data_IF_933668196315
#
_entry.id   IF_933668196315
#
_cell.length_a   1.000
_cell.length_b   1.000
_cell.length_c   1.000
_cell.angle_alpha   90.00
_cell.angle_beta   90.00
_cell.angle_gamma   90.00
#
_symmetry.space_group_name_H-M   'P 1'
#
loop_
_entity.id
_entity.type
_entity.pdbx_description
1 polymer ?
#
# COMPACT_ATOMS: atom_id res chain seq x y z
N UNK A 1 -73.71 8.29 26.51
CA UNK A 1 -73.07 9.22 25.40
C UNK A 1 -72.79 10.58 26.04
N UNK A 2 -71.46 11.04 26.03
CA UNK A 2 -71.36 12.48 26.63
C UNK A 2 -70.09 12.86 25.89
N UNK A 3 -70.17 13.80 25.03
CA UNK A 3 -68.63 14.41 24.56
C UNK A 3 -67.68 15.16 25.63
N UNK A 4 -66.85 14.94 25.74
CA UNK A 4 -65.93 15.65 26.50
C UNK A 4 -64.55 16.19 25.71
N UNK A 5 -64.59 17.06 24.85
CA UNK A 5 -63.73 17.78 24.35
C UNK A 5 -61.92 18.18 25.14
N UNK A 6 -61.27 17.74 24.54
CA UNK A 6 -60.20 18.10 25.36
C UNK A 6 -58.45 18.63 24.15
N UNK A 7 -58.41 19.80 24.65
CA UNK A 7 -57.32 20.41 23.35
C UNK A 7 -56.14 19.68 23.59
N UNK A 8 -55.91 19.17 22.05
CA UNK A 8 -54.35 19.37 22.69
C UNK A 8 -53.80 20.26 21.67
N UNK A 9 -52.88 20.97 22.42
CA UNK A 9 -51.38 21.74 21.94
C UNK A 9 -49.93 20.90 20.78
N UNK A 10 -50.33 21.16 20.00
CA UNK A 10 -49.56 21.09 18.96
C UNK A 10 -47.81 21.70 19.30
N UNK A 11 -47.61 21.04 19.90
CA UNK A 11 -45.65 21.11 19.71
C UNK A 11 -45.11 20.57 18.67
N UNK A 12 -44.81 21.41 17.59
CA UNK A 12 -43.83 21.24 16.81
C UNK A 12 -42.56 21.31 17.06
N UNK A 13 -41.79 20.64 18.12
CA UNK A 13 -40.16 20.32 17.93
C UNK A 13 -40.02 19.88 16.79
N UNK A 14 -39.15 21.00 16.30
CA UNK A 14 -38.35 20.93 14.67
C UNK A 14 -37.05 20.78 15.98
N UNK A 15 -36.51 19.65 15.84
CA UNK A 15 -35.62 18.65 15.87
C UNK A 15 -34.61 19.18 14.76
N UNK A 16 -33.52 19.92 14.89
CA UNK A 16 -32.50 19.94 14.26
C UNK A 16 -31.56 18.98 14.73
N UNK A 17 -31.42 17.70 14.08
CA UNK A 17 -30.18 16.96 14.21
C UNK A 17 -29.39 17.50 13.42
N UNK A 18 -28.55 18.34 14.57
CA UNK A 18 -27.14 19.05 13.58
C UNK A 18 -26.52 17.19 13.57
N UNK A 19 -26.69 16.08 12.49
CA UNK A 19 -25.41 15.72 12.78
C UNK A 19 -24.27 16.42 12.36
N UNK A 20 -23.58 16.23 12.80
CA UNK A 20 -22.16 16.51 13.33
C UNK A 20 -21.44 15.43 11.96
N UNK A 21 -21.29 15.65 10.98
CA UNK A 21 -20.37 15.18 9.94
C UNK A 21 -19.00 15.66 10.32
N UNK A 22 -18.89 14.87 11.41
CA UNK A 22 -17.55 15.37 12.04
C UNK A 22 -16.96 15.40 10.10
N UNK A 23 -16.24 16.93 10.32
CA UNK A 23 -15.32 17.06 9.15
C UNK A 23 -14.48 15.79 8.87
N UNK A 24 -14.69 15.30 7.40
CA UNK A 24 -13.52 14.38 7.16
C UNK A 24 -12.27 15.58 7.13
N UNK A 25 -11.20 15.20 7.88
CA UNK A 25 -9.68 16.22 7.66
C UNK A 25 -9.17 15.89 6.20
N UNK A 26 -9.91 16.26 5.64
CA UNK A 26 -9.72 16.08 4.11
C UNK A 26 -8.55 17.06 3.72
N UNK A 27 -7.75 18.19 4.39
CA UNK A 27 -6.83 18.89 4.38
C UNK A 27 -6.20 18.55 5.16
N UNK A 28 -4.28 18.50 5.34
CA UNK A 28 -3.64 18.70 6.35
C UNK A 28 -3.75 20.26 6.35
N UNK A 29 -2.97 21.20 6.97
CA UNK A 29 -2.74 22.31 7.26
C UNK A 29 -1.64 22.52 6.43
N UNK A 30 -1.63 23.30 5.48
CA UNK A 30 -0.75 23.76 4.63
C UNK A 30 0.84 23.36 4.56
N UNK A 31 1.09 23.56 6.36
CA UNK A 31 2.60 23.32 6.76
C UNK A 31 2.49 22.19 7.37
N UNK A 32 1.40 21.22 7.48
CA UNK A 32 1.56 20.37 8.59
C UNK A 32 2.02 18.91 7.46
N UNK A 33 3.18 18.21 7.93
CA UNK A 33 3.70 17.34 7.19
C UNK A 33 2.23 15.88 6.30
N UNK A 34 2.76 15.44 5.30
CA UNK A 34 1.62 14.69 4.66
C UNK A 34 1.91 13.17 5.92
N UNK A 35 2.63 13.25 6.55
CA UNK A 35 2.52 11.73 7.01
C UNK A 35 2.44 11.77 9.09
N UNK A 36 1.87 13.31 9.06
CA UNK A 36 1.53 13.75 10.70
C UNK A 36 0.41 12.92 11.26
N UNK A 37 -0.43 12.19 10.49
CA UNK A 37 -1.24 11.40 10.85
C UNK A 37 -1.14 10.13 11.57
N UNK A 38 0.25 9.34 11.28
CA UNK A 38 1.13 8.41 11.43
C UNK A 38 1.92 9.05 13.06
N UNK A 39 1.57 9.91 13.70
CA UNK A 39 2.31 10.34 14.49
C UNK A 39 1.59 9.99 16.17
N UNK A 40 2.36 9.03 16.78
CA UNK A 40 2.19 8.32 18.24
C UNK A 40 0.75 7.22 17.66
N UNK A 41 0.83 6.63 16.76
CA UNK A 41 0.46 5.14 16.01
C UNK A 41 1.06 4.21 15.63
N UNK A 42 -0.02 3.33 15.40
CA UNK A 42 0.62 2.08 14.66
C UNK A 42 -0.10 1.62 13.85
N UNK A 43 0.42 0.53 12.50
CA UNK A 43 -0.22 0.05 11.85
C UNK A 43 -0.09 -1.22 11.62
N UNK A 44 -0.55 -2.13 11.35
CA UNK A 44 -0.36 -3.50 10.62
C UNK A 44 -0.09 -3.50 9.09
N UNK A 45 1.25 -4.54 8.77
CA UNK A 45 1.64 -5.01 8.04
C UNK A 45 1.31 -6.06 7.39
N UNK A 46 0.81 -6.90 6.10
CA UNK A 46 0.09 -7.99 5.72
C UNK A 46 0.85 -8.11 4.15
N UNK A 47 1.76 -9.09 4.47
CA UNK A 47 2.21 -9.74 3.17
C UNK A 47 1.02 -10.99 2.08
N UNK A 48 0.51 -10.46 1.50
CA UNK A 48 -0.44 -11.58 0.65
C UNK A 48 0.28 -11.97 -0.71
N UNK A 49 0.75 -12.76 -0.70
CA UNK A 49 1.63 -13.41 -1.76
C UNK A 49 1.17 -14.43 -2.78
N UNK A 50 1.33 -14.59 -3.68
CA UNK A 50 0.88 -15.44 -4.84
C UNK A 50 2.54 -16.04 -5.47
N UNK A 51 2.60 -17.05 -5.74
CA UNK A 51 2.53 -18.91 -5.16
C UNK A 51 2.77 -18.47 -3.51
N UNK A 52 3.78 -17.15 -3.33
CA UNK A 52 3.69 -16.91 -1.13
C UNK A 52 4.83 -18.17 -1.00
N UNK A 53 5.07 -17.93 0.64
CA UNK A 53 5.63 -19.04 0.58
C UNK A 53 5.30 -20.08 0.99
N UNK A 54 6.33 -21.33 1.19
CA UNK A 54 5.72 -22.72 1.34
C UNK A 54 4.20 -22.76 2.16
N UNK A 55 3.00 -22.95 1.48
CA UNK A 55 2.11 -23.05 2.57
C UNK A 55 2.33 -23.95 3.79
N UNK A 56 1.47 -23.96 4.59
CA UNK A 56 1.19 -24.60 5.88
C UNK A 56 0.85 -26.00 5.55
N UNK A 57 -0.37 -25.83 5.08
CA UNK A 57 -1.45 -26.85 4.26
C UNK A 57 -1.53 -26.49 2.20
N UNK A 58 -1.81 -28.04 1.79
CA UNK A 58 -1.83 -27.85 0.56
C UNK A 58 -0.97 -26.97 -0.47
N UNK A 59 -1.24 -26.92 -1.80
CA UNK A 59 -0.79 -26.48 -2.81
C UNK A 59 -0.38 -24.92 -3.35
N UNK A 60 0.36 -24.41 -3.23
CA UNK A 60 0.68 -22.84 -3.63
C UNK A 60 -0.29 -22.59 -4.34
N UNK A 61 -0.65 -20.96 -4.39
CA UNK A 61 -1.78 -20.45 -5.35
C UNK A 61 -1.01 -20.38 -6.51
N UNK A 62 -1.70 -20.87 -7.47
CA UNK A 62 -1.35 -20.94 -8.96
C UNK A 62 -2.56 -20.60 -9.52
N UNK A 63 -3.29 -20.22 -9.07
CA UNK A 63 -4.94 -19.15 -9.67
C UNK A 63 -4.88 -18.06 -9.19
N UNK A 64 -4.50 -16.97 -9.76
CA UNK A 64 -4.80 -15.71 -8.97
C UNK A 64 -5.90 -15.39 -8.98
N UNK A 65 -7.08 -15.65 -9.67
CA UNK A 65 -8.11 -15.43 -10.31
C UNK A 65 -8.65 -15.82 -8.70
N UNK A 66 -8.74 -17.64 -8.53
CA UNK A 66 -9.34 -18.31 -7.84
C UNK A 66 -9.06 -17.45 -6.37
N UNK A 67 -7.91 -17.59 -5.92
CA UNK A 67 -7.02 -17.11 -4.95
C UNK A 67 -7.70 -15.88 -4.37
N UNK A 68 -7.93 -14.46 -5.22
CA UNK A 68 -8.41 -13.67 -4.80
C UNK A 68 -9.63 -13.53 -4.72
N UNK A 69 -11.05 -14.35 -5.47
CA UNK A 69 -12.41 -14.45 -5.33
C UNK A 69 -12.08 -15.21 -4.25
N UNK A 70 -11.49 -16.04 -3.76
CA UNK A 70 -11.79 -16.60 -2.11
C UNK A 70 -11.42 -15.69 -1.13
N UNK A 71 -10.57 -15.03 -1.08
CA UNK A 71 -10.55 -14.29 -0.07
C UNK A 71 -11.56 -13.15 0.91
N UNK A 72 -11.60 -13.87 2.00
CA UNK A 72 -12.72 -13.06 2.48
C UNK A 72 -12.21 -11.55 3.39
N UNK A 73 -12.58 -10.93 2.63
CA UNK A 73 -12.52 -9.32 3.05
C UNK A 73 -13.47 -8.75 4.53
N UNK A 74 -14.47 -9.69 4.61
CA UNK A 74 -15.06 -9.09 5.78
C UNK A 74 -14.43 -9.57 7.06
N UNK A 75 -14.08 -11.12 6.93
CA UNK A 75 -13.49 -11.80 8.12
C UNK A 75 -12.36 -10.88 8.15
N UNK A 76 -11.48 -10.66 7.21
CA UNK A 76 -10.06 -10.29 7.44
C UNK A 76 -10.05 -8.85 8.09
N UNK A 77 -11.22 -8.01 7.50
CA UNK A 77 -11.63 -6.87 8.24
C UNK A 77 -11.96 -6.58 9.79
N UNK A 78 -12.48 -8.16 10.17
CA UNK A 78 -12.92 -7.68 11.29
C UNK A 78 -11.97 -8.33 12.28
N UNK A 79 -10.72 -9.23 11.76
CA UNK A 79 -9.40 -9.14 12.47
C UNK A 79 -8.68 -7.90 12.29
N UNK A 80 -8.66 -7.19 11.70
CA UNK A 80 -7.81 -6.13 11.54
C UNK A 80 -8.55 -4.72 12.73
N UNK A 81 -9.64 -4.88 12.65
CA UNK A 81 -10.48 -4.34 14.17
C UNK A 81 -10.05 -4.81 15.07
N UNK A 82 -10.09 -5.44 15.15
CA UNK A 82 -9.36 -6.30 16.50
C UNK A 82 -7.75 -6.13 17.23
N UNK A 83 -7.16 -5.49 16.19
CA UNK A 83 -5.78 -5.24 16.23
C UNK A 83 -6.06 -3.40 16.89
N UNK A 84 -6.45 -3.14 16.98
CA UNK A 84 -6.08 -1.57 17.19
C UNK A 84 -5.73 -0.34 15.92
N UNK A 85 -4.87 -1.38 15.44
CA UNK A 85 -4.30 -0.59 14.32
C UNK A 85 -5.32 0.55 13.50
N UNK A 86 -4.03 1.84 13.32
CA UNK A 86 -4.76 2.81 12.74
C UNK A 86 -4.75 2.90 11.11
N UNK A 87 -3.81 2.53 10.77
CA UNK A 87 -3.48 1.77 9.18
C UNK A 87 -3.28 0.53 8.76
N UNK A 88 -3.26 0.29 7.79
CA UNK A 88 -2.94 -1.46 6.88
C UNK A 88 -2.00 -1.14 5.85
N UNK A 89 -1.00 -1.88 5.68
CA UNK A 89 -0.26 -1.92 4.67
C UNK A 89 -0.48 -3.11 3.68
N UNK A 90 -0.81 -2.97 2.81
CA UNK A 90 -1.24 -4.43 1.79
C UNK A 90 -0.34 -4.52 1.03
N UNK A 91 0.15 -5.52 0.64
CA UNK A 91 0.71 -6.43 -0.74
C UNK A 91 -0.08 -6.56 -2.06
N UNK A 92 0.31 -4.99 -2.84
CA UNK A 92 -0.38 -5.26 -4.27
C UNK A 92 0.41 -6.47 -5.02
N UNK A 93 1.83 -7.12 -4.76
CA UNK A 93 2.56 -7.89 -5.07
C UNK A 93 3.84 -7.63 -4.96
N UNK A 94 4.59 -8.73 -5.16
CA UNK A 94 6.20 -8.81 -4.85
C UNK A 94 6.61 -9.25 -6.40
N UNK A 95 8.03 -9.46 -6.13
CA UNK A 95 9.13 -10.11 -7.13
C UNK A 95 9.00 -11.02 -7.89
N UNK A 96 7.67 -12.48 -7.20
CA UNK A 96 6.88 -13.06 -8.04
C UNK A 96 6.11 -12.89 -9.61
N UNK A 97 5.98 -11.33 -9.75
CA UNK A 97 5.07 -11.04 -10.69
C UNK A 97 3.45 -11.47 -10.64
N UNK A 98 2.90 -11.53 -9.99
CA UNK A 98 1.85 -12.18 -9.29
C UNK A 98 1.02 -10.90 -9.14
N UNK A 99 -0.47 -10.04 -8.62
CA UNK A 99 -0.26 -8.94 -8.37
C UNK A 99 -1.74 -8.77 -7.82
N UNK A 100 -2.04 -8.43 -6.89
CA UNK A 100 -3.46 -9.06 -6.31
C UNK A 100 -4.51 -8.05 -6.67
N UNK A 101 -4.48 -6.62 -7.84
CA UNK A 101 -5.22 -5.75 -8.25
C UNK A 101 -5.13 -5.87 -9.83
N UNK A 102 -5.92 -5.92 -10.78
CA UNK A 102 -5.90 -5.93 -12.19
C UNK A 102 -5.06 -4.30 -12.51
N UNK A 103 -4.09 -4.86 -13.40
CA UNK A 103 -3.58 -3.88 -14.27
C UNK A 103 -3.33 -3.63 -15.39
N UNK A 104 -3.83 -2.75 -16.09
CA UNK A 104 -4.19 -2.85 -17.82
C UNK A 104 -2.99 -2.66 -18.47
N UNK A 105 -1.82 -1.66 -17.61
CA UNK A 105 -0.17 -1.80 -18.11
C UNK A 105 -0.10 -2.89 -18.19
N UNK A 106 0.22 -3.69 -16.96
CA UNK A 106 0.62 -4.73 -16.95
C UNK A 106 0.38 -5.97 -18.12
N UNK A 107 -1.03 -5.81 -18.23
CA UNK A 107 -1.69 -6.79 -19.22
C UNK A 107 -1.34 -6.84 -20.01
N UNK A 108 -0.77 -5.10 -21.10
CA UNK A 108 -0.81 -5.24 -22.14
C UNK A 108 1.44 -5.23 -22.30
N UNK A 109 1.71 -4.72 -21.39
CA UNK A 109 3.37 -5.32 -21.30
C UNK A 109 3.87 -6.71 -21.27
N UNK A 110 3.10 -7.39 -20.51
CA UNK A 110 3.65 -8.72 -19.64
C UNK A 110 2.64 -9.68 -20.43
N UNK A 111 1.26 -9.57 -20.57
CA UNK A 111 0.44 -10.62 -21.40
C UNK A 111 -0.34 -10.99 -19.96
N UNK A 112 -1.42 -11.79 -20.26
CA UNK A 112 -2.34 -12.51 -19.27
C UNK A 112 -1.95 -13.07 -18.01
N UNK A 113 -2.37 -12.97 -16.45
CA UNK A 113 -2.24 -13.86 -15.48
C UNK A 113 -0.87 -13.64 -14.79
N UNK A 114 -0.84 -12.33 -14.46
CA UNK A 114 0.36 -11.75 -13.64
C UNK A 114 -1.02 -11.02 -12.87
N UNK A 115 -1.90 -10.09 -13.43
CA UNK A 115 -3.09 -9.80 -12.46
C UNK A 115 -4.50 -10.31 -12.57
N UNK A 116 -5.14 -10.86 -11.55
CA UNK A 116 -6.34 -11.09 -11.38
C UNK A 116 -8.10 -10.21 -11.98
N UNK A 117 -9.06 -10.70 -12.06
CA UNK A 117 -10.37 -9.81 -12.80
C UNK A 117 -10.68 -8.94 -11.18
N UNK A 118 -10.67 -9.86 -10.09
CA UNK A 118 -11.16 -9.23 -8.77
C UNK A 118 -10.02 -7.88 -8.02
N UNK A 119 -10.41 -6.73 -7.76
CA UNK A 119 -9.65 -5.86 -7.16
C UNK A 119 -9.67 -6.41 -6.35
N UNK A 120 -9.10 -6.86 -5.61
CA UNK A 120 -8.70 -7.42 -4.02
C UNK A 120 -8.45 -6.57 -3.27
N UNK A 121 -6.69 -5.52 -3.74
CA UNK A 121 -6.52 -4.51 -2.97
C UNK A 121 -7.41 -3.28 -3.05
N UNK A 122 -8.20 -3.06 -3.99
CA UNK A 122 -9.34 -1.62 -3.52
C UNK A 122 -10.08 -2.44 -2.93
N UNK A 123 -11.03 -3.71 -3.17
CA UNK A 123 -12.12 -3.90 -1.63
C UNK A 123 -11.05 -3.71 -0.49
N UNK A 124 -9.86 -4.14 -0.29
CA UNK A 124 -9.49 -3.86 0.71
C UNK A 124 -9.29 -2.61 1.37
N UNK A 125 -9.02 -1.63 0.47
CA UNK A 125 -8.19 -0.08 0.45
C UNK A 125 -9.71 0.59 0.77
N UNK A 126 -11.15 0.16 -0.15
CA UNK A 126 -12.36 0.98 0.37
C UNK A 126 -12.86 0.57 1.64
N UNK A 127 -12.76 -1.00 2.16
CA UNK A 127 -12.74 -1.68 3.67
C UNK A 127 -12.34 -1.16 4.86
N UNK A 128 -10.75 -0.60 4.30
CA UNK A 128 -10.04 0.29 5.73
C UNK A 128 -10.92 1.60 5.22
N UNK A 129 -11.36 1.99 4.47
CA UNK A 129 -11.32 3.80 4.36
C UNK A 129 -12.99 4.25 4.97
N UNK A 130 -14.24 2.58 4.92
CA UNK A 130 -15.37 2.73 5.37
C UNK A 130 -15.03 3.00 7.05
N UNK A 131 -13.34 2.66 7.51
CA UNK A 131 -13.52 2.56 8.78
C UNK A 131 -12.75 4.09 9.49
N UNK A 132 -12.53 4.76 8.42
CA UNK A 132 -12.01 6.10 8.53
C UNK A 132 -10.41 6.06 8.88
N UNK A 133 -10.09 4.58 8.48
CA UNK A 133 -8.47 4.05 8.91
C UNK A 133 -7.95 4.89 7.58
N UNK A 134 -6.55 4.79 7.33
CA UNK A 134 -5.42 4.75 6.33
C UNK A 134 -5.07 3.38 5.92
N UNK A 135 -4.83 3.25 4.68
CA UNK A 135 -4.52 2.50 3.49
C UNK A 135 -3.12 2.48 3.14
N UNK A 136 -1.88 2.05 3.09
CA UNK A 136 -0.75 1.83 2.74
C UNK A 136 -0.75 0.91 1.52
N UNK A 137 -0.49 0.93 0.24
CA UNK A 137 0.16 -0.30 -0.74
C UNK A 137 1.76 -0.49 -0.53
N UNK A 138 2.06 -2.21 -0.55
CA UNK A 138 3.21 -2.38 -0.72
C UNK A 138 3.35 -2.95 -2.03
N UNK A 139 4.39 -1.87 -2.49
CA UNK A 139 4.92 -2.62 -3.84
C UNK A 139 6.69 -2.74 -4.15
N UNK A 140 7.36 -4.01 -4.30
CA UNK A 140 8.48 -3.76 -5.38
C UNK A 140 8.82 -2.79 -6.42
N UNK A 141 9.78 -2.20 -5.85
CA UNK A 141 10.24 -1.25 -7.31
C UNK A 141 10.89 -1.74 -8.13
N UNK A 142 11.13 -2.91 -8.17
CA UNK A 142 11.82 -4.25 -9.47
C UNK A 142 10.59 -4.87 -9.67
N UNK A 143 11.54 -5.65 -10.96
CA UNK A 143 10.70 -7.25 -11.37
C UNK A 143 11.82 -8.18 -12.12
N UNK A 144 13.23 -8.09 -10.89
CA UNK A 144 14.28 -8.98 -11.79
C UNK A 144 13.95 -10.27 -11.32
N UNK A 145 12.85 -10.45 -10.36
CA UNK A 145 12.91 -11.93 -9.97
C UNK A 145 12.02 -12.56 -10.65
N UNK A 146 11.29 -11.89 -11.78
CA UNK A 146 9.81 -12.44 -13.07
C UNK A 146 10.26 -12.39 -13.83
N UNK A 147 11.08 -13.26 -14.78
CA UNK A 147 11.62 -13.29 -16.21
C UNK A 147 10.85 -13.29 -17.30
N UNK A 148 9.47 -13.35 -16.69
CA UNK A 148 8.50 -13.00 -17.79
C UNK A 148 7.97 -11.78 -18.07
N UNK A 149 7.88 -10.82 -16.75
CA UNK A 149 7.82 -9.57 -16.97
C UNK A 149 9.13 -8.81 -17.71
N UNK A 150 10.46 -9.16 -17.76
CA UNK A 150 11.54 -8.17 -18.18
C UNK A 150 11.63 -8.13 -19.44
N UNK A 151 10.90 -8.91 -20.71
CA UNK A 151 10.58 -8.17 -22.02
C UNK A 151 9.83 -7.27 -22.12
N UNK A 152 8.52 -7.16 -21.60
CA UNK A 152 7.27 -6.07 -21.84
C UNK A 152 8.13 -4.85 -20.81
N UNK A 153 8.66 -4.89 -19.93
CA UNK A 153 8.97 -3.67 -18.82
C UNK A 153 10.45 -3.22 -19.21
N UNK A 154 11.34 -3.86 -20.29
CA UNK A 154 12.61 -3.53 -20.67
C UNK A 154 13.66 -3.16 -19.39
N UNK A 155 13.52 -4.49 -18.49
CA UNK A 155 14.64 -4.45 -17.85
C UNK A 155 15.60 -5.32 -18.31
N UNK A 156 16.65 -4.22 -18.01
CA UNK A 156 17.99 -4.96 -18.28
C UNK A 156 18.28 -5.43 -17.19
N UNK A 157 19.10 -7.21 -17.76
CA UNK A 157 19.83 -7.88 -16.68
C UNK A 157 21.26 -7.68 -16.64
N UNK A 158 21.90 -6.78 -16.87
CA UNK A 158 23.25 -6.12 -17.08
C UNK A 158 23.23 -5.51 -15.48
N UNK A 159 24.69 -5.53 -14.96
CA UNK A 159 24.70 -5.02 -14.16
C UNK A 159 25.17 -3.85 -14.02
N UNK A 160 24.64 -2.81 -13.25
CA UNK A 160 25.35 -0.98 -13.34
C UNK A 160 24.22 -0.54 -13.98
N UNK A 161 23.29 -0.81 -14.45
CA UNK A 161 22.11 -0.12 -15.82
C UNK A 161 21.50 0.60 -14.49
N UNK A 162 21.01 1.71 -15.11
CA UNK A 162 20.40 3.16 -15.05
C UNK A 162 18.53 2.20 -14.76
N UNK A 163 18.07 0.86 -15.75
CA UNK A 163 16.98 0.95 -16.19
C UNK A 163 15.97 1.52 -16.36
N UNK A 164 16.47 2.90 -16.92
CA UNK A 164 15.90 3.96 -17.30
C UNK A 164 14.38 3.57 -18.47
N UNK A 165 14.67 2.44 -19.18
CA UNK A 165 13.34 2.05 -19.71
C UNK A 165 12.27 1.20 -19.21
N UNK A 166 12.58 0.50 -17.91
CA UNK A 166 12.05 -0.28 -17.41
C UNK A 166 10.92 0.78 -16.12
N UNK A 167 12.00 1.82 -15.44
CA UNK A 167 11.31 2.74 -14.70
C UNK A 167 10.27 3.29 -15.54
N UNK A 168 10.28 3.78 -16.71
CA UNK A 168 9.53 4.47 -17.63
C UNK A 168 8.05 3.75 -17.46
N UNK A 169 8.00 2.51 -18.24
CA UNK A 169 6.97 1.53 -18.10
C UNK A 169 6.67 1.02 -17.08
N UNK A 170 7.38 0.95 -15.57
CA UNK A 170 6.98 0.26 -14.41
C UNK A 170 5.84 1.71 -13.83
N UNK A 171 6.29 2.75 -13.55
CA UNK A 171 5.52 3.98 -13.49
C UNK A 171 4.50 4.27 -14.29
N UNK A 172 4.23 3.38 -15.07
CA UNK A 172 3.00 3.66 -15.77
C UNK A 172 1.68 2.98 -14.73
N UNK A 173 2.29 1.12 -14.86
CA UNK A 173 1.43 0.67 -13.81
C UNK A 173 1.32 1.29 -12.66
N UNK A 174 2.42 1.54 -11.78
CA UNK A 174 2.29 2.47 -10.39
C UNK A 174 0.87 3.46 -10.29
N UNK A 175 1.32 4.74 -11.54
CA UNK A 175 0.43 5.46 -12.15
C UNK A 175 -1.42 5.12 -12.01
N UNK A 176 -1.33 3.83 -12.98
CA UNK A 176 -3.03 2.98 -13.18
C UNK A 176 -3.63 2.78 -11.96
N UNK A 177 -2.40 2.16 -10.83
CA UNK A 177 -3.08 2.00 -9.66
C UNK A 177 -3.44 3.18 -8.88
N UNK A 178 -2.08 4.39 -8.54
CA UNK A 178 -2.62 5.17 -7.95
C UNK A 178 -3.96 6.11 -8.24
N UNK A 179 -4.23 6.19 -10.11
CA UNK A 179 -5.51 6.58 -9.77
C UNK A 179 -6.65 6.08 -9.77
N UNK A 180 -7.00 4.78 -10.00
CA UNK A 180 -7.65 3.37 -9.94
C UNK A 180 -8.24 3.64 -8.23
N UNK A 181 -7.08 3.52 -7.22
CA UNK A 181 -7.87 3.64 -6.26
C UNK A 181 -7.96 5.02 -5.16
N UNK A 182 -7.19 6.01 -5.74
CA UNK A 182 -7.72 7.41 -6.00
C UNK A 182 -7.56 7.95 -4.00
N UNK A 183 -8.77 8.13 -3.53
CA UNK A 183 -8.81 8.63 -2.20
C UNK A 183 -8.70 7.42 -1.21
N UNK A 184 -8.78 6.33 -1.77
CA UNK A 184 -9.06 5.37 -0.91
C UNK A 184 -6.96 4.66 -0.81
N UNK A 185 -6.35 5.23 -1.29
CA UNK A 185 -5.02 5.11 -1.17
C UNK A 185 -4.05 6.09 -0.42
N UNK A 186 -3.99 5.94 0.73
CA UNK A 186 -2.79 6.72 1.43
C UNK A 186 -1.79 6.99 1.71
N UNK A 187 -1.04 5.89 1.52
CA UNK A 187 -0.21 6.15 1.05
C UNK A 187 0.79 4.94 0.35
N UNK A 188 2.41 5.22 -0.13
CA UNK A 188 2.80 3.69 -0.66
C UNK A 188 4.08 2.98 0.08
N UNK A 189 4.60 2.07 0.50
CA UNK A 189 5.60 1.63 0.76
C UNK A 189 6.65 1.03 -0.27
N UNK A 190 7.45 1.45 -0.96
CA UNK A 190 7.95 0.91 -1.98
C UNK A 190 9.29 -0.02 -1.46
N UNK A 191 9.19 -1.43 -2.07
CA UNK A 191 11.04 -2.50 -1.46
C UNK A 191 11.37 -2.01 -2.70
N UNK A 192 12.93 -2.59 -2.41
CA UNK A 192 13.85 -2.71 -3.07
C UNK A 192 15.13 -1.55 -3.58
N UNK A 193 14.33 -0.70 -3.12
CA UNK A 193 15.24 0.69 -3.36
C UNK A 193 16.77 0.62 -3.24
N UNK A 194 17.64 -0.17 -2.81
CA UNK A 194 18.91 -0.06 -2.59
C UNK A 194 19.86 0.23 -3.30
N UNK A 195 20.94 0.21 -2.93
CA UNK A 195 22.21 0.57 -3.48
C UNK A 195 22.69 -0.82 -4.50
N UNK A 196 22.23 -1.74 -5.04
CA UNK A 196 22.75 -3.10 -5.06
C UNK A 196 22.13 -2.86 -6.85
N UNK A 197 23.80 -3.33 -7.37
CA UNK A 197 24.25 -3.37 -8.96
C UNK A 197 22.72 -3.77 -9.94
N UNK A 198 21.78 -4.35 -9.54
CA UNK A 198 20.78 -4.96 -10.36
C UNK A 198 19.68 -3.80 -10.51
N UNK A 199 19.64 -3.24 -9.49
CA UNK A 199 18.72 -1.38 -9.43
C UNK A 199 19.00 -0.40 -8.87
N UNK A 200 20.33 0.41 -8.93
CA UNK A 200 21.16 1.05 -7.82
C UNK A 200 19.99 2.39 -7.49
N UNK A 201 19.62 2.74 -6.34
CA UNK A 201 18.61 3.64 -6.26
C UNK A 201 19.29 5.32 -6.59
N UNK A 202 20.37 5.60 -6.53
CA UNK A 202 21.12 6.18 -7.77
C UNK A 202 20.51 6.75 -8.66
N UNK A 203 20.15 5.68 -9.45
CA UNK A 203 19.12 6.15 -10.42
C UNK A 203 17.57 5.95 -10.49
N UNK A 204 17.43 6.17 -9.59
CA UNK A 204 15.66 6.34 -9.48
C UNK A 204 15.80 7.85 -10.01
N UNK A 205 14.59 7.96 -10.17
CA UNK A 205 14.22 9.11 -11.00
C UNK A 205 13.36 9.92 -9.94
N UNK A 206 13.51 10.12 -8.86
CA UNK A 206 12.56 10.37 -7.57
C UNK A 206 11.51 10.95 -8.13
N UNK A 207 11.31 12.18 -8.63
CA UNK A 207 10.16 13.19 -9.24
C UNK A 207 9.02 12.51 -10.15
N UNK A 208 9.49 11.55 -10.91
CA UNK A 208 8.53 10.78 -11.90
C UNK A 208 8.18 9.68 -10.53
N UNK A 209 8.50 9.12 -9.90
CA UNK A 209 8.10 8.04 -8.95
C UNK A 209 7.33 8.80 -7.61
N UNK A 210 7.11 10.16 -7.63
CA UNK A 210 6.36 10.35 -6.59
C UNK A 210 5.41 11.51 -7.61
N UNK A 211 5.70 11.15 -9.16
CA UNK A 211 4.05 12.00 -9.73
C UNK A 211 3.76 11.01 -10.16
N UNK A 212 4.22 9.67 -10.56
CA UNK A 212 3.27 8.51 -10.71
C UNK A 212 2.51 7.84 -9.38
N UNK A 213 2.94 7.73 -8.18
CA UNK A 213 2.36 7.52 -7.11
C UNK A 213 1.36 8.31 -6.70
N UNK A 214 1.68 9.65 -6.53
CA UNK A 214 0.36 10.84 -6.44
C UNK A 214 -0.86 11.21 -7.28
N UNK A 215 -0.85 10.29 -8.35
CA UNK A 215 -1.32 10.58 -9.71
C UNK A 215 -3.25 10.69 -9.26
N UNK A 216 -3.55 10.15 -7.96
CA UNK A 216 -4.85 9.87 -7.80
C UNK A 216 -5.39 9.98 -6.22
N UNK A 217 -4.14 10.50 -5.82
CA UNK A 217 -3.88 11.50 -4.56
C UNK A 217 -2.68 12.01 -3.68
N UNK A 218 -2.91 13.46 -3.85
CA UNK A 218 -1.74 14.36 -3.91
C UNK A 218 -1.13 14.35 -2.41
N UNK A 219 -1.92 13.48 -1.55
CA UNK A 219 -1.86 13.80 -0.08
C UNK A 219 -1.12 12.47 0.66
N UNK A 220 -1.02 11.54 -0.45
CA UNK A 220 -0.55 10.11 -0.23
C UNK A 220 0.96 9.89 0.07
N UNK A 221 1.54 9.27 1.41
CA UNK A 221 2.66 9.96 1.83
C UNK A 221 3.47 8.52 1.13
N UNK A 222 4.81 8.63 0.97
CA UNK A 222 5.23 7.43 0.46
C UNK A 222 6.74 7.46 1.01
N UNK A 223 6.99 6.16 1.59
CA UNK A 223 8.19 5.98 1.58
C UNK A 223 9.19 5.02 0.71
N UNK A 224 10.68 4.70 0.44
CA UNK A 224 11.25 3.89 -0.10
C UNK A 224 12.54 3.10 0.85
N UNK A 225 12.30 1.44 1.00
CA UNK A 225 12.99 1.26 1.36
C UNK A 225 14.61 0.32 0.76
N UNK A 226 15.24 0.82 1.28
CA UNK A 226 16.69 0.62 1.05
C UNK A 226 17.21 -0.15 2.10
N UNK A 227 16.66 -1.16 2.73
CA UNK A 227 16.78 -2.20 4.14
C UNK A 227 16.86 -0.99 4.96
N UNK A 228 16.33 0.11 5.33
CA UNK A 228 16.49 1.23 6.40
C UNK A 228 17.44 0.51 8.01
N UNK A 229 16.71 -0.26 9.51
CA UNK A 229 17.63 -0.32 10.40
C UNK A 229 18.16 -1.84 10.01
N UNK A 230 18.17 -2.16 9.02
CA UNK A 230 19.06 -3.99 7.97
C UNK A 230 20.07 -3.37 7.83
N UNK A 231 20.30 -1.99 7.64
CA UNK A 231 21.33 -1.57 6.87
C UNK A 231 21.86 -0.56 7.31
N UNK A 232 22.19 -0.21 8.45
CA UNK A 232 22.35 0.50 9.57
C UNK A 232 21.72 2.08 9.06
N UNK A 233 20.54 2.41 8.13
CA UNK A 233 20.27 3.28 7.96
C UNK A 233 19.03 3.39 8.50
N UNK A 234 19.60 5.36 9.47
CA UNK A 234 18.59 5.91 10.14
C UNK A 234 17.38 6.94 9.87
N UNK A 235 18.00 7.28 8.40
CA UNK A 235 17.61 8.62 8.10
C UNK A 235 16.87 7.88 6.65
N UNK A 236 16.08 8.60 5.57
CA UNK A 236 15.66 8.47 4.46
C UNK A 236 16.48 8.88 3.25
N UNK A 237 16.16 7.56 2.43
CA UNK A 237 17.18 7.84 1.00
C UNK A 237 17.33 9.29 1.12
N UNK A 238 16.01 9.88 0.18
CA UNK A 238 15.63 10.80 -0.55
C UNK A 238 15.13 11.74 0.76
N UNK A 239 15.32 13.26 0.98
CA UNK A 239 14.53 14.07 1.69
C UNK A 239 13.27 14.63 1.38
N UNK A 240 12.38 14.24 0.63
CA UNK A 240 11.60 14.33 0.12
C UNK A 240 10.82 12.92 1.06
N UNK A 241 10.93 12.04 1.54
CA UNK A 241 10.44 11.27 1.80
C UNK A 241 9.48 11.54 2.91
N UNK A 242 8.22 11.14 2.82
CA UNK A 242 7.30 10.90 3.86
C UNK A 242 7.63 10.32 5.30
N UNK A 243 7.86 9.10 5.37
CA UNK A 243 8.29 8.59 6.53
C UNK A 243 8.96 7.14 6.28
N UNK A 244 9.84 6.76 7.21
CA UNK A 244 10.95 6.10 7.22
C UNK A 244 10.48 4.59 6.96
N UNK A 245 10.98 3.90 6.31
CA UNK A 245 10.63 2.52 5.68
C UNK A 245 10.62 1.60 6.81
N UNK A 246 11.60 1.86 8.04
CA UNK A 246 11.25 1.13 9.22
C UNK A 246 11.92 -0.29 8.71
N UNK A 247 12.42 -0.65 8.01
CA UNK A 247 12.29 -2.49 7.71
C UNK A 247 14.08 -2.95 9.14
N UNK A 248 13.15 -3.55 9.55
CA UNK A 248 14.27 -4.19 11.17
C UNK A 248 14.35 -5.71 11.10
N UNK A 249 15.75 -6.45 11.16
CA UNK A 249 15.52 -7.33 11.02
C UNK A 249 15.03 -8.08 12.89
N UNK A 250 15.31 -7.70 13.85
CA UNK A 250 15.37 -7.86 15.22
C UNK A 250 14.85 -6.86 16.19
N UNK A 251 14.46 -7.30 17.19
CA UNK A 251 14.54 -6.28 18.24
C UNK A 251 15.47 -6.88 19.20
N UNK A 252 16.47 -6.29 20.19
CA UNK A 252 16.65 -6.92 21.19
C UNK A 252 16.21 -5.90 22.79
N UNK A 253 15.51 -7.02 23.72
CA UNK A 253 15.34 -6.03 24.66
C UNK A 253 14.23 -5.02 24.12
N UNK A 254 13.45 -4.90 23.59
CA UNK A 254 12.31 -4.20 23.31
C UNK A 254 13.16 -3.23 22.06
N UNK A 255 14.46 -3.07 21.87
CA UNK A 255 14.92 -2.11 21.14
C UNK A 255 15.80 -2.38 19.57
N UNK A 256 15.50 -1.40 18.73
CA UNK A 256 16.18 -2.14 17.68
C UNK A 256 17.37 -2.38 17.30
N UNK A 257 17.85 -3.37 16.64
CA UNK A 257 19.26 -3.57 16.52
C UNK A 257 19.73 -3.14 14.98
N UNK A 258 20.10 -2.34 14.82
CA UNK A 258 21.11 -1.54 13.52
C UNK A 258 21.97 -2.91 12.95
N UNK A 259 21.74 -2.62 11.58
CA UNK A 259 22.55 -3.62 10.81
C UNK A 259 22.06 -5.20 11.08
N UNK A 260 22.56 -5.93 9.97
CA UNK A 260 22.44 -7.19 9.82
C UNK A 260 23.48 -8.16 10.43
N UNK A 261 23.55 -8.87 11.24
CA UNK A 261 24.54 -10.03 11.50
C UNK A 261 24.82 -10.34 10.48
N UNK A 262 26.47 -10.48 10.27
CA UNK A 262 27.28 -11.42 9.08
C UNK A 262 26.77 -12.61 9.16
N UNK A 263 26.09 -13.41 8.28
CA UNK A 263 25.79 -14.91 8.53
C UNK A 263 26.93 -14.89 9.04
N UNK A 264 27.46 -15.82 9.85
CA UNK A 264 28.39 -16.72 10.03
C UNK A 264 27.97 -17.98 9.39
N UNK A 265 29.03 -18.29 7.96
CA UNK A 265 28.24 -19.47 7.31
C UNK A 265 29.17 -20.57 7.59
#
# INVERSE_FOLDING_TARGET
MKINASISCYFLLLGFFLTSALPIRNRLAPDEPRAYWMKGKYGLMVHWLAPGPPPQKGVHVNDLNKATTKFDVDGFMADFDKTGADWLIFTIGQNTGFYASPNVVIDSLAGSGHTPRRDLVLDIAKAVKKRGKQFIAYLPCEVRANKAMHQGFGWNTQSGTDQAEFQKKYLKAIREWAIRFGPNLDGWWFDGCYTWDAFPNKYMKWEDWYAASRAGNKNAVITFNDGSFCSNSTKPIVASQDYLSGEVEVLIDGKIRLGRKAKME
#
